data_IF_739442004928
#
_entry.id   IF_739442004928
#
_cell.length_a   1.000
_cell.length_b   1.000
_cell.length_c   1.000
_cell.angle_alpha   90.00
_cell.angle_beta   90.00
_cell.angle_gamma   90.00
#
_symmetry.space_group_name_H-M   'P 1'
#
loop_
_entity.id
_entity.type
_entity.pdbx_description
1 polymer ?
#
# COMPACT_ATOMS: atom_id res chain seq x y z
N UNK A 1 -55.22 -23.58 -40.74
CA UNK A 1 -54.58 -24.06 -39.13
C UNK A 1 -53.21 -24.25 -39.36
N UNK A 2 -52.57 -23.06 -39.26
CA UNK A 2 -50.94 -23.44 -39.43
C UNK A 2 -50.25 -24.20 -38.20
N UNK A 3 -50.23 -25.28 -38.45
CA UNK A 3 -48.90 -25.85 -37.16
C UNK A 3 -48.02 -25.52 -37.69
N UNK A 4 -46.74 -25.08 -37.23
CA UNK A 4 -45.63 -24.61 -36.78
C UNK A 4 -45.13 -25.79 -36.41
N UNK A 5 -44.08 -26.56 -37.38
CA UNK A 5 -42.31 -27.08 -36.91
C UNK A 5 -41.41 -26.71 -36.95
N UNK A 6 -40.91 -26.45 -35.71
CA UNK A 6 -40.09 -26.00 -35.00
C UNK A 6 -39.10 -26.89 -34.86
N UNK A 7 -37.74 -26.48 -35.68
CA UNK A 7 -36.86 -27.27 -36.13
C UNK A 7 -36.05 -27.63 -34.29
N UNK A 8 -35.11 -28.66 -34.15
CA UNK A 8 -34.76 -28.97 -32.89
C UNK A 8 -33.37 -27.88 -32.71
N UNK A 9 -33.15 -27.12 -32.34
CA UNK A 9 -32.22 -26.34 -32.22
C UNK A 9 -31.10 -27.08 -31.48
N UNK A 10 -30.24 -27.78 -32.17
CA UNK A 10 -29.02 -28.32 -31.54
C UNK A 10 -27.84 -27.05 -31.36
N UNK A 11 -28.29 -26.56 -30.38
CA UNK A 11 -26.98 -25.31 -29.45
C UNK A 11 -26.58 -25.75 -27.96
N UNK A 12 -26.45 -26.51 -27.70
CA UNK A 12 -26.19 -26.98 -26.47
C UNK A 12 -25.02 -27.69 -25.91
N UNK A 13 -24.41 -28.65 -26.94
CA UNK A 13 -23.40 -29.41 -26.39
C UNK A 13 -21.94 -28.89 -26.52
N UNK A 14 -21.48 -27.84 -27.28
CA UNK A 14 -19.90 -27.43 -26.99
C UNK A 14 -20.02 -26.23 -25.55
N UNK A 15 -20.72 -25.77 -25.46
CA UNK A 15 -20.37 -24.65 -23.98
C UNK A 15 -20.26 -25.22 -22.75
N UNK A 16 -20.23 -26.72 -22.39
CA UNK A 16 -20.51 -27.60 -21.69
C UNK A 16 -18.85 -28.22 -21.46
N UNK A 17 -17.88 -28.42 -22.55
CA UNK A 17 -16.64 -28.66 -22.14
C UNK A 17 -15.66 -27.52 -21.77
N UNK A 18 -16.24 -26.07 -22.15
CA UNK A 18 -15.04 -25.00 -21.42
C UNK A 18 -15.12 -24.68 -19.62
N UNK A 19 -16.80 -25.19 -19.00
CA UNK A 19 -16.76 -25.35 -17.83
C UNK A 19 -15.64 -25.55 -16.69
N UNK A 20 -15.14 -26.90 -16.99
CA UNK A 20 -13.71 -26.55 -16.13
C UNK A 20 -12.97 -26.53 -16.38
N UNK A 21 -11.95 -25.92 -17.39
CA UNK A 21 -10.91 -25.01 -17.52
C UNK A 21 -10.93 -23.70 -17.19
N UNK A 22 -12.18 -23.09 -17.67
CA UNK A 22 -12.55 -22.04 -16.76
C UNK A 22 -12.59 -21.79 -15.44
N UNK A 23 -13.36 -22.82 -14.85
CA UNK A 23 -13.39 -22.99 -13.47
C UNK A 23 -12.09 -22.98 -12.55
N UNK A 24 -10.84 -24.11 -13.64
CA UNK A 24 -9.43 -23.82 -12.90
C UNK A 24 -8.77 -22.74 -12.77
N UNK A 25 -9.05 -22.03 -13.82
CA UNK A 25 -8.20 -21.06 -14.60
C UNK A 25 -8.82 -19.89 -13.34
N UNK A 26 -9.92 -19.30 -13.13
CA UNK A 26 -10.58 -18.53 -11.99
C UNK A 26 -10.46 -18.96 -10.37
N UNK A 27 -10.02 -20.38 -10.45
CA UNK A 27 -10.08 -21.13 -8.82
C UNK A 27 -8.04 -20.73 -9.04
N UNK A 28 -6.82 -20.83 -10.04
CA UNK A 28 -5.53 -20.41 -10.20
C UNK A 28 -5.43 -19.06 -9.67
N UNK A 29 -6.45 -18.29 -10.57
CA UNK A 29 -6.30 -16.61 -10.02
C UNK A 29 -6.91 -16.00 -8.98
N UNK A 30 -7.71 -16.72 -8.40
CA UNK A 30 -8.00 -16.40 -6.86
C UNK A 30 -6.86 -16.98 -6.02
N UNK A 31 -6.08 -18.10 -6.25
CA UNK A 31 -5.31 -18.47 -5.36
C UNK A 31 -4.38 -17.49 -5.36
N UNK A 32 -3.93 -17.06 -6.43
CA UNK A 32 -2.50 -16.40 -6.76
C UNK A 32 -3.22 -14.58 -6.09
N UNK A 33 -4.15 -14.09 -6.15
CA UNK A 33 -4.69 -13.24 -5.69
C UNK A 33 -4.65 -13.11 -4.06
N UNK A 34 -5.25 -14.46 -3.72
CA UNK A 34 -5.00 -14.18 -1.76
C UNK A 34 -3.69 -14.53 -1.57
N UNK A 35 -2.90 -15.31 -2.05
CA UNK A 35 -1.16 -15.40 -1.66
C UNK A 35 -0.59 -13.88 -1.96
N UNK A 36 -1.03 -13.17 -2.92
CA UNK A 36 -0.72 -12.03 -3.09
C UNK A 36 -0.84 -10.82 -2.21
N UNK A 37 -1.95 -10.98 -1.89
CA UNK A 37 -2.96 -10.09 -0.31
C UNK A 37 -2.35 -10.73 0.80
N UNK A 38 -2.09 -11.69 0.92
CA UNK A 38 -0.96 -12.24 2.25
C UNK A 38 -0.01 -11.78 2.50
N UNK A 39 0.66 -11.88 1.49
CA UNK A 39 2.23 -11.27 1.06
C UNK A 39 2.11 -9.74 1.27
N UNK A 40 1.61 -8.85 0.77
CA UNK A 40 1.34 -7.59 1.32
C UNK A 40 0.72 -6.86 2.48
N UNK A 41 0.07 -8.00 3.07
CA UNK A 41 -0.60 -7.66 4.88
C UNK A 41 1.03 -7.90 5.52
N UNK A 42 1.51 -9.08 5.23
CA UNK A 42 2.65 -9.59 5.84
C UNK A 42 4.42 -8.71 5.58
N UNK A 43 4.24 -8.18 4.65
CA UNK A 43 5.45 -6.94 4.29
C UNK A 43 5.16 -5.23 5.00
N UNK A 44 3.40 -4.93 4.61
CA UNK A 44 3.57 -3.92 5.82
C UNK A 44 3.21 -4.17 6.65
N UNK A 45 2.92 -5.07 7.59
CA UNK A 45 3.16 -5.76 9.07
C UNK A 45 5.06 -5.75 9.45
N UNK A 46 5.49 -6.17 8.75
CA UNK A 46 7.26 -6.25 8.98
C UNK A 46 7.53 -5.15 9.11
N UNK A 47 6.92 -4.50 8.21
CA UNK A 47 7.66 -2.52 7.97
C UNK A 47 7.38 -1.44 8.76
N UNK A 48 5.93 -1.69 9.26
CA UNK A 48 5.65 -1.34 10.37
C UNK A 48 6.37 -1.90 11.85
N UNK A 49 6.77 -2.75 12.43
CA UNK A 49 7.42 -3.44 13.08
C UNK A 49 8.85 -2.54 13.08
N UNK A 50 9.44 -2.50 12.19
CA UNK A 50 11.17 -2.23 11.61
C UNK A 50 10.81 -0.51 12.04
N UNK A 51 10.01 -0.47 11.37
CA UNK A 51 10.18 1.43 11.66
C UNK A 51 9.94 2.06 12.66
N UNK A 52 9.06 1.19 13.49
CA UNK A 52 8.82 1.56 14.87
C UNK A 52 10.12 1.48 15.67
N UNK A 53 10.65 0.54 15.50
CA UNK A 53 11.67 -0.35 16.61
C UNK A 53 12.33 0.52 15.98
N UNK A 54 13.22 1.02 14.62
CA UNK A 54 14.19 2.05 14.03
C UNK A 54 13.91 3.36 15.20
N UNK A 55 12.42 3.80 14.78
CA UNK A 55 12.20 5.13 15.51
C UNK A 55 12.12 5.12 17.01
N UNK A 56 11.96 3.80 17.80
CA UNK A 56 12.33 3.59 19.26
C UNK A 56 14.28 3.45 19.38
N UNK A 57 14.67 2.91 18.89
CA UNK A 57 16.51 2.85 18.67
C UNK A 57 16.74 4.78 18.29
N UNK A 58 16.33 5.43 17.59
CA UNK A 58 16.53 6.70 17.36
C UNK A 58 16.16 7.91 18.70
N UNK A 59 14.95 7.41 18.88
CA UNK A 59 14.65 8.28 20.46
C UNK A 59 15.07 7.55 21.79
N UNK A 60 15.39 6.49 21.85
CA UNK A 60 16.70 6.17 22.82
C UNK A 60 17.90 6.85 22.82
N UNK A 61 18.80 6.81 21.54
CA UNK A 61 19.74 7.50 21.41
C UNK A 61 19.76 9.20 21.40
N UNK A 62 18.47 9.35 21.13
CA UNK A 62 18.40 11.12 21.81
C UNK A 62 18.54 11.21 23.37
N UNK A 63 17.64 10.41 23.69
CA UNK A 63 17.14 10.48 24.87
C UNK A 63 18.58 10.31 25.91
N UNK A 64 19.18 9.22 25.69
CA UNK A 64 20.79 9.04 26.12
C UNK A 64 21.47 10.60 25.88
N UNK A 65 21.37 10.91 24.84
CA UNK A 65 22.06 12.70 24.55
C UNK A 65 21.51 13.45 25.26
N UNK A 66 20.59 13.43 25.48
CA UNK A 66 19.82 14.52 26.63
C UNK A 66 19.96 14.15 27.80
N UNK A 67 20.05 12.90 28.52
CA UNK A 67 20.43 12.90 29.81
C UNK A 67 21.75 13.29 29.92
N UNK A 68 22.78 12.84 29.12
CA UNK A 68 24.48 13.09 29.08
C UNK A 68 24.65 14.74 28.96
N UNK A 69 23.93 15.59 27.78
CA UNK A 69 23.51 17.17 28.01
C UNK A 69 23.42 17.87 29.77
N UNK A 70 22.26 17.07 30.34
CA UNK A 70 21.77 17.41 31.49
C UNK A 70 23.00 17.30 32.73
N UNK A 71 23.55 16.31 32.64
CA UNK A 71 24.51 15.62 33.11
C UNK A 71 25.60 16.53 33.44
N UNK A 72 25.74 17.01 32.60
CA UNK A 72 27.55 17.81 31.83
C UNK A 72 27.23 19.04 32.29
N UNK A 73 26.05 19.90 32.32
CA UNK A 73 26.16 21.54 32.15
C UNK A 73 25.66 21.08 34.02
N UNK A 74 25.04 20.09 34.51
CA UNK A 74 24.72 20.29 35.60
C UNK A 74 26.15 20.52 36.30
N UNK A 75 26.87 19.40 36.14
CA UNK A 75 28.09 19.23 36.57
C UNK A 75 29.06 20.34 36.60
N UNK A 76 28.95 21.17 35.24
CA UNK A 76 29.55 22.59 35.24
C UNK A 76 29.46 23.67 36.29
N UNK A 77 27.76 23.56 36.21
CA UNK A 77 27.50 24.46 37.48
C UNK A 77 28.00 24.14 38.72
N UNK A 78 27.78 22.66 38.87
CA UNK A 78 28.57 22.37 40.69
C UNK A 78 30.18 22.62 40.75
N UNK A 79 30.86 22.62 39.86
CA UNK A 79 32.33 23.38 39.06
C UNK A 79 32.33 24.84 39.54
N UNK A 80 31.20 25.66 39.44
CA UNK A 80 30.93 26.78 39.06
C UNK A 80 30.91 27.39 41.17
N UNK A 81 30.09 26.89 41.41
CA UNK A 81 29.83 26.82 42.34
C UNK A 81 30.87 26.75 43.56
N UNK A 82 31.55 25.39 43.28
CA UNK A 82 32.86 25.72 44.17
C UNK A 82 33.97 26.39 44.05
N UNK A 83 33.76 26.85 43.09
CA UNK A 83 34.23 28.26 42.76
C UNK A 83 34.07 29.61 43.52
N UNK A 84 33.06 29.87 43.21
CA UNK A 84 32.46 31.23 43.54
C UNK A 84 32.04 31.29 45.34
N UNK A 85 32.66 30.06 46.08
CA UNK A 85 32.30 29.68 47.70
C UNK A 85 33.62 30.05 48.12
N UNK A 86 34.84 30.02 47.30
CA UNK A 86 36.12 30.41 47.17
C UNK A 86 36.38 32.03 47.35
N UNK A 87 35.72 32.54 46.33
CA UNK A 87 35.84 33.56 45.97
C UNK A 87 34.44 34.97 45.90
N UNK A 88 34.85 35.96 46.88
CA UNK A 88 34.36 37.40 46.95
C UNK A 88 34.61 37.96 45.73
N UNK A 89 35.31 38.25 44.84
CA UNK A 89 36.28 39.32 43.95
C UNK A 89 35.16 39.12 42.64
N UNK A 90 34.39 40.07 42.38
CA UNK A 90 33.26 40.56 41.65
C UNK A 90 34.19 40.62 40.48
N UNK A 91 35.61 41.40 40.06
CA UNK A 91 35.70 40.55 38.85
C UNK A 91 37.08 39.81 38.29
N UNK A 92 37.08 38.86 39.75
CA UNK A 92 37.47 37.40 39.07
C UNK A 92 36.18 36.67 39.11
N UNK A 93 35.07 36.96 39.47
CA UNK A 93 33.65 35.68 39.46
C UNK A 93 33.64 36.24 37.76
N UNK A 94 33.16 37.88 37.78
CA UNK A 94 33.32 37.88 36.02
C UNK A 94 34.28 37.13 34.55
N UNK A 95 35.62 37.31 35.33
CA UNK A 95 36.45 36.71 34.36
C UNK A 95 36.55 35.28 33.81
N UNK A 96 35.98 34.57 35.45
CA UNK A 96 36.12 33.22 35.36
C UNK A 96 34.77 32.99 34.20
N UNK A 97 33.48 33.33 34.92
CA UNK A 97 32.29 33.29 34.27
C UNK A 97 32.52 33.11 32.35
N UNK A 98 33.13 34.41 32.22
CA UNK A 98 33.56 34.94 30.62
C UNK A 98 33.89 33.79 30.23
N UNK A 99 34.92 33.24 30.69
CA UNK A 99 36.09 32.16 29.79
C UNK A 99 35.34 30.86 29.64
N UNK A 100 34.80 30.58 30.98
CA UNK A 100 33.60 29.35 31.40
C UNK A 100 32.66 29.19 29.95
N UNK A 101 31.91 30.66 29.34
CA UNK A 101 30.98 30.53 28.58
C UNK A 101 31.80 30.58 27.18
N UNK A 102 32.94 31.03 27.26
CA UNK A 102 33.96 30.62 25.99
C UNK A 102 34.07 29.61 25.53
N UNK A 103 34.15 28.26 26.66
CA UNK A 103 34.36 27.21 26.61
C UNK A 103 33.24 26.04 26.40
N UNK A 104 32.21 26.68 26.92
CA UNK A 104 31.51 25.57 27.31
C UNK A 104 30.09 25.80 26.28
N UNK A 105 29.99 27.51 25.81
CA UNK A 105 29.37 28.08 25.15
C UNK A 105 27.71 28.32 25.26
N UNK A 106 27.47 28.07 26.99
CA UNK A 106 25.92 28.76 27.23
C UNK A 106 25.74 30.63 27.07
N UNK A 107 24.48 30.55 27.00
CA UNK A 107 23.88 32.22 26.55
C UNK A 107 24.49 32.85 27.91
N UNK A 108 23.85 32.69 28.62
CA UNK A 108 23.81 33.65 29.96
C UNK A 108 24.02 32.54 31.49
N UNK A 109 24.68 33.53 32.40
CA UNK A 109 24.78 33.14 33.52
C UNK A 109 24.02 34.05 34.11
N UNK A 110 23.31 32.96 35.29
CA UNK A 110 22.51 34.19 35.88
C UNK A 110 22.79 33.50 37.96
N UNK A 111 23.29 34.67 38.40
CA UNK A 111 22.81 34.22 39.79
C UNK A 111 21.26 34.51 40.12
N UNK A 112 20.29 33.35 40.70
CA UNK A 112 19.23 33.07 40.94
C UNK A 112 18.67 33.32 42.75
N UNK A 113 17.73 34.20 43.06
CA UNK A 113 17.09 33.69 44.29
C UNK A 113 15.70 32.80 43.94
N UNK A 114 15.14 32.89 45.45
CA UNK A 114 14.22 31.17 45.27
C UNK A 114 12.93 31.75 44.65
N UNK A 115 12.80 32.94 45.05
CA UNK A 115 11.33 34.00 44.37
C UNK A 115 11.39 34.24 43.16
N UNK A 116 12.96 33.71 42.15
CA UNK A 116 13.01 33.63 40.61
C UNK A 116 13.43 34.86 40.46
N UNK A 117 13.81 35.86 41.17
CA UNK A 117 14.15 37.32 40.48
C UNK A 117 15.72 36.87 40.49
N UNK A 118 16.31 37.25 39.12
CA UNK A 118 17.83 36.93 39.08
C UNK A 118 18.63 38.04 38.76
N UNK A 119 20.14 37.87 38.80
CA UNK A 119 20.92 39.15 38.36
C UNK A 119 22.43 38.11 37.18
N UNK A 120 22.52 38.80 35.83
CA UNK A 120 23.37 38.26 35.37
C UNK A 120 24.94 38.63 35.96
N UNK A 121 25.97 38.29 35.07
CA UNK A 121 27.60 38.53 35.28
C UNK A 121 27.26 40.20 34.92
N UNK A 122 26.78 40.74 33.69
CA UNK A 122 26.82 42.10 33.81
C UNK A 122 25.95 42.93 34.45
N UNK A 123 24.95 42.62 35.18
CA UNK A 123 24.42 43.19 36.32
C UNK A 123 23.18 43.55 36.00
N UNK A 124 23.02 43.27 34.83
CA UNK A 124 21.12 43.06 34.43
C UNK A 124 20.48 42.05 34.91
N UNK A 125 19.08 43.20 35.76
CA UNK A 125 18.71 41.83 36.82
C UNK A 125 16.87 41.64 35.68
N UNK A 126 16.12 40.96 36.58
CA UNK A 126 15.39 40.36 35.95
C UNK A 126 14.12 39.46 36.44
N UNK A 127 13.14 38.52 35.76
CA UNK A 127 12.37 37.61 36.47
C UNK A 127 12.38 36.27 35.53
N UNK A 128 12.93 35.27 36.23
CA UNK A 128 12.88 33.95 35.66
C UNK A 128 11.85 33.16 35.79
N UNK A 129 10.14 33.40 35.22
CA UNK A 129 9.24 33.22 35.10
C UNK A 129 9.20 31.48 35.99
N UNK A 130 8.77 31.41 37.25
CA UNK A 130 9.00 29.78 37.74
C UNK A 130 7.90 29.01 37.85
N UNK A 131 8.12 27.82 37.31
CA UNK A 131 7.52 26.91 37.19
C UNK A 131 6.45 26.85 38.89
N UNK A 132 5.26 26.28 38.82
CA UNK A 132 4.69 25.66 40.38
C UNK A 132 5.33 24.66 40.72
N UNK A 133 6.23 24.81 42.15
CA UNK A 133 6.95 23.56 42.87
C UNK A 133 8.20 23.59 42.61
N UNK A 134 8.77 24.90 41.45
CA UNK A 134 10.17 25.07 41.61
C UNK A 134 10.86 25.81 42.73
N UNK A 135 10.40 26.37 43.39
CA UNK A 135 11.05 26.86 45.24
C UNK A 135 11.02 25.65 46.07
N UNK A 136 9.95 24.90 45.60
CA UNK A 136 10.10 23.91 46.89
C UNK A 136 11.37 22.41 46.20
N UNK A 137 11.44 22.44 45.26
CA UNK A 137 12.63 22.03 44.41
C UNK A 137 14.02 22.35 44.90
N UNK A 138 14.32 23.73 44.67
CA UNK A 138 15.04 24.78 45.37
C UNK A 138 15.36 24.93 46.50
N UNK A 139 14.76 24.64 47.56
CA UNK A 139 14.37 25.07 48.64
C UNK A 139 15.19 23.07 49.34
N UNK A 140 14.65 22.16 48.45
CA UNK A 140 14.93 20.85 49.26
C UNK A 140 16.77 20.63 48.35
N UNK A 141 17.37 21.45 47.88
CA UNK A 141 18.30 21.12 47.21
C UNK A 141 18.72 20.27 46.29
N UNK A 142 17.91 20.10 45.29
CA UNK A 142 17.62 19.73 43.91
C UNK A 142 17.72 20.37 42.54
N UNK A 143 18.48 20.28 42.30
CA UNK A 143 19.27 20.19 40.94
C UNK A 143 17.92 20.33 40.14
N UNK A 144 17.63 21.39 39.03
CA UNK A 144 16.05 21.68 38.42
C UNK A 144 16.85 21.99 36.93
N UNK A 145 16.57 21.59 35.87
CA UNK A 145 16.10 21.91 34.29
C UNK A 145 15.00 22.37 34.06
N UNK A 146 14.55 23.33 33.18
CA UNK A 146 13.28 23.83 33.17
C UNK A 146 13.38 25.14 31.99
N UNK A 147 12.45 25.06 31.36
CA UNK A 147 12.15 25.98 29.93
C UNK A 147 11.78 27.03 30.16
N UNK A 148 12.38 27.99 30.11
CA UNK A 148 12.25 29.45 29.94
C UNK A 148 11.86 30.68 29.01
N UNK A 149 11.03 31.23 28.73
CA UNK A 149 11.18 32.53 28.06
C UNK A 149 10.87 33.69 28.53
N UNK A 150 12.31 34.48 28.22
CA UNK A 150 12.07 35.54 28.81
C UNK A 150 11.99 36.75 27.87
N UNK A 151 11.57 37.76 28.62
CA UNK A 151 11.21 38.86 27.37
C UNK A 151 12.23 39.21 26.54
N UNK A 152 11.94 39.48 24.96
CA UNK A 152 12.77 39.44 24.27
C UNK A 152 14.12 39.02 23.99
N UNK A 153 13.52 37.22 24.27
CA UNK A 153 14.84 36.53 24.31
C UNK A 153 13.84 35.47 23.58
N UNK A 154 15.11 34.17 23.05
CA UNK A 154 14.07 32.99 22.35
C UNK A 154 14.26 32.26 23.81
N UNK A 155 13.36 31.18 23.72
CA UNK A 155 13.19 29.93 24.39
C UNK A 155 14.60 29.33 24.60
N UNK A 156 14.44 29.24 25.80
CA UNK A 156 15.58 28.41 26.73
C UNK A 156 15.80 27.65 27.64
N UNK A 157 16.46 26.31 27.10
CA UNK A 157 16.73 25.41 28.49
C UNK A 157 17.52 25.61 29.18
N UNK A 158 17.23 25.92 31.09
CA UNK A 158 17.89 26.80 32.09
C UNK A 158 18.26 25.49 33.02
N UNK A 159 19.67 25.06 33.39
CA UNK A 159 19.98 24.05 34.44
C UNK A 159 20.08 25.61 35.17
N UNK A 160 19.79 25.10 36.41
CA UNK A 160 19.95 25.54 38.13
C UNK A 160 20.36 24.73 39.01
N UNK A 161 21.24 25.14 39.89
CA UNK A 161 21.83 24.38 40.67
C UNK A 161 21.80 25.12 42.35
N UNK A 162 21.30 24.99 43.46
CA UNK A 162 20.83 25.76 44.61
C UNK A 162 21.98 25.58 45.53
N UNK A 163 22.90 25.17 45.16
CA UNK A 163 23.67 24.76 46.61
C UNK A 163 24.26 25.69 47.07
N UNK A 164 24.42 27.21 46.68
CA UNK A 164 25.08 28.70 47.27
C UNK A 164 23.85 29.39 47.70
N UNK A 165 24.10 29.89 49.03
CA UNK A 165 23.58 31.22 49.63
C UNK A 165 25.31 32.21 49.35
N UNK A 166 24.47 33.36 48.76
CA UNK A 166 26.13 34.14 48.01
C UNK A 166 25.09 35.98 47.83
N UNK A 167 26.34 36.65 47.52
CA UNK A 167 26.08 37.92 47.47
C UNK A 167 26.72 38.27 46.41
N UNK A 168 26.24 38.83 44.77
CA UNK A 168 27.26 39.09 43.57
C UNK A 168 26.45 41.12 43.23
N UNK A 169 27.88 42.14 43.58
CA UNK A 169 26.64 43.28 42.87
C UNK A 169 25.92 43.75 44.10
N UNK A 170 25.92 43.53 45.48
CA UNK A 170 24.42 43.84 46.11
C UNK A 170 23.37 42.68 46.13
N UNK A 171 23.46 41.44 45.00
CA UNK A 171 22.34 41.25 44.65
C UNK A 171 22.47 39.56 45.76
N UNK A 172 21.87 39.32 46.46
CA UNK A 172 21.95 38.08 47.45
C UNK A 172 21.06 37.13 46.35
N UNK A 173 21.52 35.98 46.37
CA UNK A 173 21.32 34.86 45.51
C UNK A 173 21.35 33.60 46.43
N UNK A 174 20.34 32.79 46.09
CA UNK A 174 20.42 31.33 46.31
C UNK A 174 20.95 29.84 46.16
N UNK A 175 20.80 30.25 44.51
CA UNK A 175 21.44 29.35 43.15
C UNK A 175 22.25 29.96 42.15
N UNK A 176 22.93 29.49 41.44
CA UNK A 176 23.03 29.75 40.41
C UNK A 176 22.66 28.99 39.27
N UNK A 177 22.37 29.92 37.82
CA UNK A 177 21.80 28.94 36.61
C UNK A 177 22.39 29.21 35.41
N UNK A 178 22.92 28.22 34.44
CA UNK A 178 23.37 28.81 33.18
C UNK A 178 22.22 28.22 32.11
N UNK A 179 22.06 28.94 30.85
CA UNK A 179 21.10 29.20 30.40
C UNK A 179 21.30 28.53 28.54
N UNK A 180 20.88 27.88 28.18
CA UNK A 180 20.95 27.99 26.59
C UNK A 180 19.79 27.65 25.85
N UNK A 181 20.37 28.44 24.78
CA UNK A 181 19.03 28.85 23.36
C UNK A 181 18.82 27.04 23.40
N UNK A 182 17.20 27.19 23.03
CA UNK A 182 17.19 25.93 22.41
C UNK A 182 17.35 25.41 20.77
N UNK A 183 17.89 25.83 19.83
CA UNK A 183 18.71 25.61 18.91
C UNK A 183 19.53 25.51 19.05
N UNK A 184 20.34 25.75 20.03
CA UNK A 184 21.90 24.84 20.66
C UNK A 184 21.65 23.49 21.22
N UNK A 185 20.80 23.46 21.73
CA UNK A 185 19.98 22.00 22.49
C UNK A 185 20.09 21.22 21.31
N UNK A 186 19.22 21.55 20.45
CA UNK A 186 18.36 21.08 19.46
C UNK A 186 19.63 20.53 18.13
N UNK A 187 20.22 21.16 17.88
CA UNK A 187 21.50 20.74 17.09
C UNK A 187 22.04 19.24 18.10
N UNK A 188 22.49 19.54 19.05
CA UNK A 188 22.68 17.87 20.05
C UNK A 188 21.99 16.96 20.02
N UNK A 189 20.63 17.13 19.62
CA UNK A 189 19.50 16.18 19.61
C UNK A 189 19.00 15.95 18.01
N UNK A 190 19.54 16.75 17.07
CA UNK A 190 19.85 16.68 15.85
C UNK A 190 20.11 15.07 15.51
N UNK A 191 18.91 14.49 14.85
CA UNK A 191 19.31 13.04 14.62
C UNK A 191 18.54 13.28 12.51
N UNK A 192 19.12 13.08 11.73
CA UNK A 192 18.90 13.04 10.35
C UNK A 192 17.89 11.37 10.44
N UNK A 193 17.45 11.32 11.27
CA UNK A 193 16.47 9.84 11.02
C UNK A 193 15.48 10.03 10.18
N UNK A 194 15.05 9.25 9.69
CA UNK A 194 13.88 9.16 8.25
C UNK A 194 14.22 10.51 7.37
N UNK A 195 15.23 10.77 7.06
CA UNK A 195 15.73 11.84 6.60
C UNK A 195 15.38 13.07 6.47
N UNK A 196 15.32 13.36 8.04
CA UNK A 196 15.14 14.59 8.65
C UNK A 196 13.39 15.00 8.63
N UNK A 197 12.52 14.08 8.29
CA UNK A 197 10.73 14.02 8.81
C UNK A 197 10.70 13.54 9.49
N UNK A 198 11.33 13.11 10.82
CA UNK A 198 11.10 12.78 12.23
C UNK A 198 11.09 14.44 12.58
N UNK A 199 9.74 14.86 13.87
CA UNK A 199 9.41 15.57 14.56
C UNK A 199 9.81 14.91 15.75
N UNK A 200 10.51 15.60 17.13
CA UNK A 200 10.86 14.94 18.07
C UNK A 200 10.42 16.12 19.03
N UNK A 201 9.69 15.88 20.18
CA UNK A 201 9.82 16.69 21.27
C UNK A 201 10.02 16.36 22.81
N UNK A 202 10.52 17.07 23.55
CA UNK A 202 10.58 16.33 25.04
C UNK A 202 9.45 17.19 25.76
N UNK A 203 8.95 16.58 26.57
CA UNK A 203 7.58 17.31 27.27
C UNK A 203 7.16 16.93 28.62
N UNK A 204 6.71 17.47 29.65
CA UNK A 204 6.49 17.31 30.77
C UNK A 204 5.40 16.25 30.98
N UNK A 205 5.20 15.27 32.13
CA UNK A 205 4.39 14.86 32.62
C UNK A 205 3.11 15.13 32.46
N UNK A 206 2.51 16.38 32.23
CA UNK A 206 1.16 17.62 31.96
C UNK A 206 1.17 17.73 30.88
N UNK A 207 2.14 16.59 29.90
CA UNK A 207 2.18 17.01 27.89
C UNK A 207 2.26 18.80 27.81
N UNK A 208 3.08 19.81 28.53
CA UNK A 208 3.61 20.88 28.21
C UNK A 208 5.19 20.73 27.25
N UNK A 209 5.27 21.45 26.49
CA UNK A 209 6.31 21.40 25.49
C UNK A 209 7.84 21.65 26.44
N UNK A 210 8.80 21.13 26.27
CA UNK A 210 10.24 21.63 27.12
C UNK A 210 11.64 21.69 25.95
N UNK A 211 10.80 21.33 24.99
CA UNK A 211 11.28 20.94 24.22
C UNK A 211 11.23 20.55 22.83
N UNK A 212 10.69 21.57 21.63
CA UNK A 212 10.08 21.26 20.13
C UNK A 212 11.00 21.14 19.21
N UNK A 213 11.42 20.42 18.59
CA UNK A 213 12.39 19.88 17.25
C UNK A 213 11.18 19.66 16.29
N UNK A 214 9.78 20.00 16.05
CA UNK A 214 9.41 19.92 14.91
C UNK A 214 10.21 20.38 13.31
N UNK A 215 9.71 19.67 12.25
CA UNK A 215 10.24 20.12 10.63
C UNK A 215 8.92 20.76 10.27
N UNK A 216 8.35 20.86 10.67
CA UNK A 216 6.82 21.98 10.53
C UNK A 216 6.52 22.53 10.91
N UNK A 217 6.73 23.32 12.19
CA UNK A 217 7.03 24.13 12.99
C UNK A 217 6.33 25.45 12.14
N UNK A 218 4.92 25.39 11.59
CA UNK A 218 4.45 27.08 11.69
C UNK A 218 3.63 27.57 12.94
N UNK A 219 3.50 26.15 13.57
CA UNK A 219 2.80 27.05 14.95
C UNK A 219 4.33 26.22 16.15
N UNK A 220 4.23 27.59 17.16
CA UNK A 220 4.88 26.31 18.32
C UNK A 220 4.10 25.63 19.08
N UNK A 221 4.12 24.58 19.60
CA UNK A 221 3.09 23.38 20.53
C UNK A 221 3.08 23.76 21.49
N UNK A 222 2.79 24.61 22.46
CA UNK A 222 2.94 24.75 23.53
C UNK A 222 2.17 23.26 24.62
N UNK A 223 1.50 22.46 24.39
CA UNK A 223 0.52 21.02 25.13
C UNK A 223 0.70 20.23 24.47
N UNK A 224 1.53 19.50 24.13
CA UNK A 224 1.35 17.96 23.41
C UNK A 224 -0.09 16.97 23.29
N UNK A 225 -0.28 16.88 24.42
CA UNK A 225 -1.75 16.17 25.39
C UNK A 225 -3.03 17.51 24.41
N UNK A 226 -2.62 18.26 24.46
CA UNK A 226 -3.71 19.31 24.01
C UNK A 226 -4.20 19.18 22.73
N UNK A 227 -2.69 19.13 21.98
CA UNK A 227 -2.56 19.31 20.20
C UNK A 227 -3.36 17.59 19.83
N UNK A 228 -3.51 17.00 20.60
CA UNK A 228 -3.37 15.20 20.25
C UNK A 228 -5.23 15.12 20.57
N UNK A 229 -5.73 16.10 21.96
CA UNK A 229 -7.01 15.68 21.95
C UNK A 229 -7.37 16.76 21.30
N UNK A 230 -6.89 17.74 20.19
CA UNK A 230 -7.84 18.92 19.53
C UNK A 230 -7.99 18.05 18.25
N UNK A 231 -6.61 17.43 17.86
CA UNK A 231 -6.64 17.62 16.32
C UNK A 231 -6.06 15.90 15.87
N UNK A 232 -6.57 14.91 16.72
CA UNK A 232 -5.87 13.61 16.41
C UNK A 232 -7.34 13.30 16.33
N UNK A 233 -7.26 11.53 15.92
CA UNK A 233 -8.07 10.57 15.95
C UNK A 233 -8.52 9.86 17.27
N UNK A 234 -7.30 9.85 17.91
CA UNK A 234 -7.95 9.09 19.57
C UNK A 234 -8.61 9.34 19.79
N UNK A 235 -8.92 8.60 21.30
CA UNK A 235 -10.21 8.71 21.71
C UNK A 235 -10.05 9.52 23.47
N UNK A 236 -10.83 9.72 24.00
CA UNK A 236 -10.40 10.36 25.52
C UNK A 236 -9.81 9.47 25.88
N UNK A 237 -9.55 7.81 25.84
CA UNK A 237 -9.80 6.80 26.64
C UNK A 237 -8.13 6.48 26.25
N UNK A 238 -7.77 7.34 25.07
CA UNK A 238 -6.32 6.51 24.89
C UNK A 238 -5.35 8.06 25.24
N UNK A 239 -5.89 9.28 25.09
CA UNK A 239 -5.46 10.13 25.76
C UNK A 239 -5.00 10.35 26.79
N UNK A 240 -5.84 9.62 27.57
CA UNK A 240 -5.75 9.69 29.08
C UNK A 240 -4.71 8.22 29.70
N UNK A 241 -4.50 6.73 28.68
CA UNK A 241 -4.03 6.42 29.08
C UNK A 241 -2.01 6.83 28.43
N UNK A 242 -2.41 7.62 27.48
CA UNK A 242 -1.05 8.39 26.97
C UNK A 242 -0.36 9.35 27.73
N UNK A 243 -1.20 10.00 28.95
CA UNK A 243 -1.19 10.96 29.88
C UNK A 243 -0.90 10.22 30.95
N UNK A 244 -1.08 9.09 31.39
CA UNK A 244 -0.77 8.36 32.57
C UNK A 244 0.31 7.56 31.87
N UNK A 245 0.94 7.14 30.71
CA UNK A 245 2.00 6.72 30.35
C UNK A 245 3.40 7.63 30.50
N UNK A 246 2.91 9.44 30.39
CA UNK A 246 3.69 10.32 30.71
C UNK A 246 4.24 10.40 32.17
N UNK A 247 2.95 10.31 32.58
CA UNK A 247 3.11 10.90 34.52
C UNK A 247 4.21 8.94 34.76
N UNK A 248 4.01 8.20 34.48
CA UNK A 248 4.23 6.95 34.99
C UNK A 248 6.00 6.40 33.97
N UNK A 249 6.42 7.50 33.07
CA UNK A 249 7.72 7.58 32.47
C UNK A 249 7.94 6.27 31.74
N UNK A 250 6.56 5.67 31.38
CA UNK A 250 6.46 4.45 30.41
C UNK A 250 6.94 4.71 29.15
N UNK A 251 7.55 3.99 28.35
CA UNK A 251 7.81 3.56 26.94
C UNK A 251 6.41 2.90 26.14
N UNK A 252 6.33 3.75 24.89
CA UNK A 252 5.34 3.42 24.05
C UNK A 252 5.49 3.38 22.47
N UNK A 253 4.75 2.69 21.90
CA UNK A 253 3.95 3.49 20.63
C UNK A 253 2.78 3.17 19.95
N UNK A 254 2.22 3.82 19.17
CA UNK A 254 0.97 3.89 18.65
C UNK A 254 1.21 4.77 17.00
N UNK A 255 -0.17 4.43 16.88
CA UNK A 255 -0.25 4.53 15.32
C UNK A 255 -1.33 6.22 15.82
N UNK A 256 -1.01 7.93 15.03
CA UNK A 256 -2.20 8.37 14.92
C UNK A 256 -2.28 9.05 14.00
N UNK A 257 -3.22 10.05 14.03
CA UNK A 257 -3.74 10.48 12.84
C UNK A 257 -3.98 12.21 13.12
N UNK A 258 -2.90 13.05 12.94
CA UNK A 258 -3.25 14.67 12.98
C UNK A 258 -3.48 15.14 11.95
N UNK A 259 -5.04 16.03 12.36
CA UNK A 259 -5.40 16.15 10.99
C UNK A 259 -5.80 15.03 9.54
N UNK A 260 -4.98 15.58 8.30
CA UNK A 260 -5.73 14.71 7.19
C UNK A 260 -3.64 14.14 7.21
N UNK A 261 -2.77 14.09 8.00
CA UNK A 261 -1.77 12.74 7.76
C UNK A 261 -1.57 11.88 9.30
N UNK A 262 -1.56 10.96 8.86
CA UNK A 262 -0.76 9.89 9.83
C UNK A 262 0.52 9.15 10.45
N UNK A 263 0.75 9.38 11.56
CA UNK A 263 1.88 9.20 11.83
C UNK A 263 2.03 8.35 13.30
N UNK A 264 3.43 7.47 12.58
CA UNK A 264 3.81 7.03 14.19
C UNK A 264 4.25 7.63 14.79
N UNK A 265 3.46 7.26 16.07
CA UNK A 265 3.92 7.91 17.63
C UNK A 265 4.74 6.84 18.36
N UNK A 266 5.84 7.37 18.85
CA UNK A 266 6.80 6.60 19.82
C UNK A 266 7.03 7.42 21.29
N UNK A 267 7.10 7.09 22.28
CA UNK A 267 7.51 7.86 23.14
C UNK A 267 8.07 7.35 23.79
N UNK A 268 9.07 7.93 25.18
CA UNK A 268 10.06 7.27 26.40
C UNK A 268 10.14 7.99 27.40
N UNK A 269 10.20 8.05 28.67
CA UNK A 269 10.16 8.20 29.22
C UNK A 269 11.89 8.74 29.84
N UNK A 270 12.19 9.96 30.20
CA UNK A 270 13.52 10.13 30.09
C UNK A 270 13.85 10.09 32.08
N UNK A 271 14.80 9.77 32.13
CA UNK A 271 14.94 10.08 33.41
C UNK A 271 15.67 11.29 34.11
N UNK A 272 15.00 12.58 33.32
CA UNK A 272 15.47 13.94 33.39
C UNK A 272 14.23 14.60 34.46
N UNK A 273 14.24 14.78 35.16
CA UNK A 273 12.80 15.74 35.83
C UNK A 273 11.41 15.16 35.10
N UNK A 274 11.18 13.65 35.25
CA UNK A 274 9.81 13.32 34.81
C UNK A 274 9.48 13.67 33.33
N UNK A 275 10.28 13.87 32.34
CA UNK A 275 10.13 14.08 31.10
C UNK A 275 10.06 12.87 30.77
N UNK A 276 9.16 13.04 29.17
CA UNK A 276 8.69 12.02 28.41
C UNK A 276 9.26 12.74 26.99
N UNK A 277 10.07 12.20 26.08
CA UNK A 277 10.50 12.27 24.80
C UNK A 277 9.88 11.42 23.72
N UNK A 278 8.78 12.94 23.04
CA UNK A 278 7.99 11.89 21.70
C UNK A 278 8.73 12.15 20.62
N UNK A 279 8.79 11.15 19.56
CA UNK A 279 9.00 10.94 18.38
C UNK A 279 7.81 10.92 17.47
N UNK A 280 7.51 11.58 15.93
CA UNK A 280 6.66 11.69 15.20
C UNK A 280 6.91 10.87 14.09
N UNK A 281 6.75 10.42 13.20
CA UNK A 281 6.89 10.23 12.01
C UNK A 281 5.82 10.15 11.01
N UNK A 282 5.86 10.54 9.92
CA UNK A 282 4.83 10.60 8.69
C UNK A 282 4.41 9.26 8.52
N UNK A 283 3.78 8.45 8.64
CA UNK A 283 3.39 7.24 7.78
C UNK A 283 3.91 7.20 6.64
N UNK A 284 3.53 8.13 5.44
CA UNK A 284 3.54 7.89 4.04
C UNK A 284 4.82 8.43 3.77
N UNK A 285 6.50 8.66 4.92
CA UNK A 285 7.47 8.86 5.01
C UNK A 285 8.26 7.20 5.09
N UNK A 286 7.80 6.94 5.80
CA UNK A 286 7.92 5.22 6.30
C UNK A 286 7.69 4.05 4.92
N UNK A 287 6.28 4.45 4.74
CA UNK A 287 5.86 3.45 3.87
C UNK A 287 6.28 4.10 2.11
N UNK A 288 7.06 5.18 2.01
CA UNK A 288 6.88 5.79 0.58
C UNK A 288 8.19 4.60 -0.14
N UNK A 289 8.75 3.45 0.51
CA UNK A 289 9.28 2.45 -0.51
C UNK A 289 8.10 1.25 -0.59
N UNK A 290 7.31 1.39 0.21
CA UNK A 290 6.17 -0.01 0.01
C UNK A 290 5.02 0.55 -0.93
N UNK A 291 4.94 1.82 -1.46
CA UNK A 291 4.09 1.84 -2.29
C UNK A 291 4.71 1.28 -3.82
N UNK A 292 6.45 1.74 -3.91
CA UNK A 292 6.87 0.92 -4.76
C UNK A 292 7.17 -0.43 -4.88
N UNK A 293 6.96 -0.94 -3.62
CA UNK A 293 7.25 -2.58 -3.63
C UNK A 293 5.60 -3.01 -4.54
N UNK A 294 5.04 -2.59 -3.54
CA UNK A 294 3.43 -2.38 -4.10
C UNK A 294 2.89 -2.53 -5.33
N UNK A 295 3.05 -1.70 -6.65
CA UNK A 295 3.41 -1.46 -7.38
C UNK A 295 4.00 -2.42 -8.65
N UNK A 296 4.99 -2.87 -8.18
CA UNK A 296 6.21 -3.70 -8.59
C UNK A 296 5.09 -5.20 -8.34
N UNK A 297 4.85 -5.44 -7.30
CA UNK A 297 4.05 -6.51 -6.87
C UNK A 297 3.01 -7.06 -7.55
N UNK A 298 2.17 -5.83 -7.90
CA UNK A 298 1.03 -5.95 -8.87
C UNK A 298 1.25 -6.51 -10.37
N UNK A 299 2.78 -5.18 -10.46
CA UNK A 299 3.18 -5.50 -12.37
C UNK A 299 3.33 -6.93 -12.61
N UNK A 300 4.15 -7.62 -11.56
CA UNK A 300 4.51 -9.11 -11.29
C UNK A 300 3.16 -10.31 -11.48
N UNK A 301 2.46 -9.87 -10.76
CA UNK A 301 1.04 -10.66 -10.51
C UNK A 301 0.10 -10.80 -12.01
N UNK A 302 0.21 -9.31 -12.48
CA UNK A 302 -1.01 -9.33 -13.73
C UNK A 302 0.39 -9.61 -14.35
N UNK A 303 1.28 -9.81 -14.97
CA UNK A 303 1.96 -9.65 -15.51
C UNK A 303 2.14 -12.14 -16.10
N UNK A 304 2.22 -12.26 -14.61
CA UNK A 304 1.62 -13.43 -14.39
C UNK A 304 0.80 -14.38 -14.78
N UNK A 305 -0.75 -13.51 -14.46
CA UNK A 305 -1.90 -13.56 -14.85
C UNK A 305 -2.27 -13.75 -16.80
N UNK A 306 -1.62 -13.16 -16.93
CA UNK A 306 -1.80 -12.33 -18.70
C UNK A 306 -0.99 -13.77 -19.61
N UNK A 307 0.07 -14.10 -19.00
CA UNK A 307 1.03 -15.30 -19.11
C UNK A 307 0.26 -16.72 -19.38
N UNK A 308 -0.62 -16.47 -17.95
CA UNK A 308 -1.35 -17.84 -17.61
C UNK A 308 -2.58 -17.72 -19.00
N UNK A 309 -3.37 -16.59 -19.22
CA UNK A 309 -4.67 -16.61 -19.61
C UNK A 309 -4.08 -16.72 -21.04
N UNK A 310 -3.05 -16.17 -21.95
CA UNK A 310 -2.01 -16.43 -23.21
C UNK A 310 -2.13 -17.63 -23.41
N UNK A 311 -1.16 -18.51 -22.41
CA UNK A 311 -1.32 -20.02 -22.68
C UNK A 311 -2.66 -21.01 -22.69
N UNK A 312 -3.35 -20.44 -21.99
CA UNK A 312 -4.53 -21.43 -21.75
C UNK A 312 -5.29 -20.53 -23.19
N UNK A 313 -5.04 -19.93 -24.08
CA UNK A 313 -5.85 -19.20 -25.09
C UNK A 313 -5.13 -20.49 -26.30
N UNK A 314 -3.86 -20.25 -26.48
CA UNK A 314 -3.01 -20.91 -27.09
C UNK A 314 -3.39 -22.57 -27.15
N UNK A 315 -3.42 -22.91 -25.90
CA UNK A 315 -3.74 -24.42 -26.18
C UNK A 315 -5.40 -24.48 -26.36
N UNK A 316 -6.06 -23.74 -26.02
CA UNK A 316 -7.32 -24.02 -26.59
C UNK A 316 -7.75 -23.86 -27.96
N UNK A 317 -6.55 -23.16 -28.66
CA UNK A 317 -6.68 -22.67 -30.21
C UNK A 317 -6.44 -24.13 -30.74
N UNK A 318 -5.09 -24.41 -30.14
CA UNK A 318 -4.62 -25.75 -31.12
C UNK A 318 -5.61 -26.96 -31.20
N UNK A 319 -6.06 -27.16 -29.93
CA UNK A 319 -7.67 -28.35 -29.49
C UNK A 319 -8.44 -27.88 -30.46
N UNK A 320 -9.00 -26.45 -30.86
CA UNK A 320 -9.76 -26.14 -31.90
C UNK A 320 -9.04 -26.80 -33.14
N UNK A 321 -7.85 -26.10 -33.42
CA UNK A 321 -7.73 -26.13 -34.93
C UNK A 321 -7.18 -28.11 -34.71
N UNK A 322 -6.78 -29.24 -34.08
CA UNK A 322 -6.76 -29.85 -34.33
C UNK A 322 -8.06 -31.05 -34.58
N UNK A 323 -9.04 -30.59 -33.96
CA UNK A 323 -10.73 -30.85 -33.98
C UNK A 323 -11.29 -30.61 -35.36
N UNK A 324 -10.79 -29.60 -36.37
CA UNK A 324 -10.88 -29.33 -37.10
C UNK A 324 -10.15 -29.95 -38.52
N UNK A 325 -9.24 -29.96 -38.47
CA UNK A 325 -8.23 -30.60 -39.16
C UNK A 325 -8.78 -32.18 -39.15
N UNK A 326 -9.05 -33.01 -38.04
CA UNK A 326 -9.88 -34.18 -37.96
C UNK A 326 -11.29 -33.85 -38.70
N UNK A 327 -12.06 -33.34 -38.63
CA UNK A 327 -13.50 -33.03 -39.49
C UNK A 327 -13.22 -33.00 -40.45
N UNK A 328 -12.63 -32.50 -40.89
CA UNK A 328 -12.21 -31.99 -42.49
C UNK A 328 -11.55 -33.35 -43.13
N UNK A 329 -10.76 -34.12 -42.54
CA UNK A 329 -10.04 -35.20 -43.17
C UNK A 329 -11.18 -36.45 -42.85
N UNK A 330 -11.93 -36.15 -42.24
CA UNK A 330 -13.30 -37.27 -41.95
C UNK A 330 -14.47 -37.31 -43.35
N UNK A 331 -14.74 -35.93 -43.27
CA UNK A 331 -15.51 -35.66 -44.65
C UNK A 331 -14.79 -35.75 -46.33
N UNK A 332 -13.10 -35.66 -46.56
CA UNK A 332 -12.88 -35.85 -47.36
C UNK A 332 -12.71 -37.29 -47.49
N UNK A 333 -12.21 -38.17 -46.52
CA UNK A 333 -12.58 -39.44 -46.74
C UNK A 333 -13.86 -40.42 -46.71
N UNK A 334 -15.00 -40.04 -46.34
CA UNK A 334 -16.13 -39.69 -46.39
C UNK A 334 -16.57 -39.84 -48.00
N UNK A 335 -16.20 -38.60 -48.65
CA UNK A 335 -16.41 -37.97 -50.45
C UNK A 335 -15.93 -38.76 -50.83
N UNK A 336 -14.61 -39.83 -50.88
CA UNK A 336 -13.43 -40.19 -51.59
C UNK A 336 -14.03 -41.64 -51.61
N UNK A 337 -14.60 -42.28 -50.04
CA UNK A 337 -15.33 -43.50 -50.21
C UNK A 337 -16.62 -43.78 -51.21
N UNK A 338 -17.45 -42.54 -51.03
CA UNK A 338 -19.08 -42.61 -51.46
C UNK A 338 -18.65 -42.25 -53.36
N UNK A 339 -17.42 -41.11 -53.78
CA UNK A 339 -17.04 -41.51 -55.30
C UNK A 339 -16.76 -42.90 -55.76
N UNK A 340 -15.55 -43.85 -54.94
CA UNK A 340 -15.30 -44.91 -55.53
C UNK A 340 -16.72 -45.79 -55.24
N UNK A 341 -17.86 -45.96 -54.77
CA UNK A 341 -18.95 -46.85 -54.40
C UNK A 341 -19.31 -46.63 -55.69
N UNK A 342 -19.75 -44.82 -55.91
CA UNK A 342 -20.72 -44.85 -56.79
C UNK A 342 -19.81 -45.28 -58.15
N UNK A 343 -18.24 -45.21 -58.46
CA UNK A 343 -18.31 -45.78 -59.99
C UNK A 343 -18.05 -47.29 -59.86
N UNK A 344 -18.20 -48.22 -59.20
CA UNK A 344 -18.11 -49.32 -59.31
C UNK A 344 -19.40 -50.21 -59.31
N UNK A 345 -20.69 -49.48 -58.86
CA UNK A 345 -22.23 -49.45 -58.41
C UNK A 345 -22.86 -49.57 -59.89
N UNK A 346 -23.81 -50.61 -60.41
CA UNK A 346 -24.16 -50.37 -61.80
C UNK A 346 -25.56 -49.52 -61.35
N UNK A 347 -25.92 -48.93 -60.72
CA UNK A 347 -27.11 -47.79 -60.45
C UNK A 347 -26.49 -46.40 -60.45
N UNK A 348 -27.29 -45.48 -60.82
CA UNK A 348 -27.06 -43.99 -60.94
C UNK A 348 -27.84 -43.32 -59.60
N UNK A 349 -27.30 -42.89 -59.05
CA UNK A 349 -27.50 -41.86 -57.88
C UNK A 349 -27.64 -40.48 -58.16
N UNK A 350 -29.29 -40.30 -58.33
CA UNK A 350 -29.58 -38.55 -58.01
C UNK A 350 -29.82 -38.12 -56.79
N UNK A 351 -29.63 -37.03 -56.70
CA UNK A 351 -30.34 -36.19 -55.63
C UNK A 351 -30.70 -34.62 -55.99
N UNK A 352 -31.52 -34.44 -55.54
CA UNK A 352 -32.45 -32.92 -55.85
C UNK A 352 -33.07 -32.49 -55.21
N UNK A 353 -32.97 -31.55 -55.14
CA UNK A 353 -34.26 -30.33 -54.34
C UNK A 353 -35.19 -30.17 -54.68
N UNK A 354 -36.39 -31.19 -54.37
CA UNK A 354 -37.37 -31.33 -54.26
C UNK A 354 -38.38 -29.49 -54.60
N UNK A 355 -37.78 -28.88 -53.91
CA UNK A 355 -38.66 -27.25 -54.12
C UNK A 355 -37.94 -26.66 -55.50
N UNK A 356 -36.84 -26.68 -55.79
CA UNK A 356 -36.30 -26.02 -56.34
C UNK A 356 -36.19 -26.51 -57.91
N UNK A 357 -36.18 -28.10 -57.70
CA UNK A 357 -35.53 -28.93 -59.22
C UNK A 357 -34.46 -28.94 -59.37
N UNK A 358 -33.53 -28.44 -58.58
CA UNK A 358 -32.13 -28.38 -58.78
C UNK A 358 -31.27 -29.57 -58.44
N UNK A 359 -30.71 -30.07 -59.46
CA UNK A 359 -29.63 -31.40 -59.17
C UNK A 359 -28.77 -31.16 -58.33
N UNK A 360 -28.64 -31.50 -57.02
CA UNK A 360 -27.51 -31.01 -56.48
C UNK A 360 -26.19 -32.49 -56.21
N UNK A 361 -26.29 -33.36 -56.62
CA UNK A 361 -25.44 -34.45 -56.94
C UNK A 361 -26.16 -35.33 -58.00
N UNK A 362 -25.06 -35.84 -58.78
CA UNK A 362 -25.20 -37.08 -59.96
C UNK A 362 -24.17 -37.49 -59.48
N UNK A 363 -24.50 -38.96 -59.58
CA UNK A 363 -23.10 -40.23 -59.30
C UNK A 363 -22.11 -40.21 -60.52
N UNK A 364 -21.00 -39.78 -60.36
CA UNK A 364 -20.05 -40.22 -61.66
C UNK A 364 -20.34 -41.04 -62.48
N UNK A 365 -20.48 -42.00 -62.24
CA UNK A 365 -20.85 -43.56 -62.96
C UNK A 365 -22.02 -43.04 -64.23
N UNK A 366 -22.62 -42.05 -64.16
CA UNK A 366 -23.80 -41.85 -65.30
C UNK A 366 -23.31 -41.80 -66.49
N UNK A 367 -22.49 -41.52 -66.77
CA UNK A 367 -21.80 -41.12 -68.32
C UNK A 367 -21.35 -42.62 -69.03
N UNK A 368 -20.85 -43.35 -67.98
CA UNK A 368 -20.56 -45.35 -68.00
C UNK A 368 -21.66 -45.67 -68.17
N UNK A 369 -22.72 -45.42 -67.90
CA UNK A 369 -23.97 -45.73 -67.51
C UNK A 369 -25.02 -45.99 -68.74
N UNK A 370 -24.89 -44.49 -68.26
CA UNK A 370 -26.51 -43.84 -69.23
C UNK A 370 -25.62 -42.91 -70.70
N UNK A 371 -25.07 -42.37 -70.57
CA UNK A 371 -24.07 -41.84 -72.09
C UNK A 371 -24.04 -40.27 -71.60
N UNK A 372 -24.68 -39.45 -70.84
CA UNK A 372 -24.99 -38.25 -70.65
C UNK A 372 -23.76 -37.96 -69.45
N UNK A 373 -23.44 -36.91 -69.23
CA UNK A 373 -22.30 -36.04 -68.84
C UNK A 373 -23.24 -35.84 -67.37
N UNK A 374 -22.30 -35.52 -66.32
CA UNK A 374 -23.11 -34.75 -65.08
C UNK A 374 -23.45 -33.65 -65.32
N UNK A 375 -22.88 -32.81 -66.03
CA UNK A 375 -23.13 -31.26 -66.34
C UNK A 375 -24.20 -31.35 -67.08
N UNK A 376 -24.77 -32.16 -68.13
CA UNK A 376 -25.75 -32.30 -68.84
C UNK A 376 -26.88 -32.59 -67.98
N UNK A 377 -27.06 -33.29 -67.22
CA UNK A 377 -28.24 -33.50 -65.83
C UNK A 377 -28.09 -32.62 -64.91
N UNK A 378 -27.03 -31.73 -64.95
CA UNK A 378 -27.36 -30.42 -63.66
C UNK A 378 -28.01 -29.41 -64.26
N UNK A 379 -27.61 -29.66 -65.40
CA UNK A 379 -27.81 -28.02 -66.35
C UNK A 379 -29.69 -28.21 -66.57
N UNK A 380 -30.30 -29.57 -67.37
CA UNK A 380 -31.50 -30.43 -67.52
C UNK A 380 -31.53 -31.33 -67.19
N UNK A 381 -32.43 -31.86 -65.89
CA UNK A 381 -32.65 -33.20 -65.32
C UNK A 381 -33.70 -34.16 -66.96
N UNK A 382 -34.52 -33.00 -67.77
CA UNK A 382 -34.98 -33.77 -68.87
C UNK A 382 -34.09 -34.51 -70.12
N UNK A 383 -33.06 -34.25 -69.76
CA UNK A 383 -32.33 -35.07 -70.75
C UNK A 383 -31.94 -36.66 -70.03
N UNK A 384 -32.52 -37.16 -69.07
CA UNK A 384 -32.59 -38.59 -68.67
C UNK A 384 -33.90 -38.83 -69.49
N UNK A 385 -35.19 -38.23 -69.19
CA UNK A 385 -36.13 -38.39 -70.41
C UNK A 385 -35.99 -38.79 -71.32
N UNK A 386 -35.08 -38.27 -72.14
CA UNK A 386 -34.89 -38.76 -73.79
C UNK A 386 -33.88 -40.02 -73.60
N UNK A 387 -33.38 -40.80 -72.72
CA UNK A 387 -33.09 -41.95 -72.74
C UNK A 387 -33.82 -43.22 -72.92
N UNK A 388 -35.30 -42.91 -72.61
CA UNK A 388 -36.07 -43.84 -72.75
C UNK A 388 -36.45 -44.40 -74.45
N UNK A 389 -37.01 -45.25 -74.58
CA UNK A 389 -37.68 -45.54 -75.88
C UNK A 389 -38.42 -44.61 -76.77
N UNK A 390 -38.38 -44.02 -77.83
CA UNK A 390 -38.93 -43.21 -78.45
C UNK A 390 -39.99 -43.66 -78.67
N UNK A 391 -40.95 -44.86 -78.87
CA UNK A 391 -42.31 -45.31 -79.03
C UNK A 391 -42.98 -45.22 -77.36
N UNK A 392 -42.56 -44.91 -76.59
CA UNK A 392 -43.09 -44.55 -75.81
C UNK A 392 -44.03 -43.06 -75.89
N UNK A 393 -45.50 -42.43 -75.93
CA UNK A 393 -46.00 -41.33 -76.28
C UNK A 393 -46.06 -40.52 -74.80
N UNK A 394 -46.03 -41.35 -73.67
CA UNK A 394 -45.96 -41.11 -72.48
C UNK A 394 -44.89 -40.75 -71.93
N UNK A 395 -43.60 -40.60 -72.71
CA UNK A 395 -41.90 -40.89 -71.68
C UNK A 395 -41.98 -39.80 -70.87
N UNK A 396 -42.05 -38.29 -71.13
CA UNK A 396 -41.95 -37.59 -69.83
C UNK A 396 -42.78 -37.96 -69.03
N UNK A 397 -44.22 -37.95 -69.18
CA UNK A 397 -45.11 -38.22 -67.86
C UNK A 397 -44.52 -39.37 -67.12
N UNK A 398 -43.89 -40.29 -68.06
CA UNK A 398 -43.80 -41.51 -67.11
C UNK A 398 -42.62 -41.34 -65.91
N UNK A 399 -41.69 -40.71 -66.86
CA UNK A 399 -40.19 -40.04 -66.17
C UNK A 399 -40.56 -38.76 -64.90
N UNK A 400 -41.16 -38.30 -65.26
CA UNK A 400 -41.61 -37.46 -63.55
C UNK A 400 -42.80 -37.96 -62.58
N UNK A 401 -43.04 -39.40 -63.28
CA UNK A 401 -44.27 -40.10 -62.19
C UNK A 401 -43.50 -41.12 -61.56
N UNK A 402 -42.35 -41.70 -62.01
CA UNK A 402 -41.26 -42.35 -61.56
C UNK A 402 -40.60 -41.28 -60.34
N UNK A 403 -39.69 -40.29 -60.57
CA UNK A 403 -39.39 -39.69 -59.39
C UNK A 403 -40.27 -38.90 -58.63
N UNK A 404 -41.54 -38.61 -58.89
CA UNK A 404 -42.33 -38.46 -57.63
C UNK A 404 -42.86 -39.80 -56.78
N UNK A 405 -42.77 -40.73 -57.23
CA UNK A 405 -43.03 -42.30 -56.40
C UNK A 405 -41.71 -42.55 -55.65
N UNK A 406 -40.60 -42.37 -56.04
CA UNK A 406 -39.28 -42.31 -55.35
C UNK A 406 -39.45 -41.37 -54.45
N UNK A 407 -39.84 -40.43 -54.15
CA UNK A 407 -39.92 -39.77 -52.94
C UNK A 407 -41.52 -40.18 -52.25
N UNK A 408 -42.57 -40.89 -53.04
CA UNK A 408 -43.28 -41.25 -51.60
C UNK A 408 -42.84 -42.51 -51.21
N UNK A 409 -41.61 -43.36 -51.60
CA UNK A 409 -41.32 -44.35 -50.86
C UNK A 409 -40.02 -44.12 -49.84
N UNK A 410 -39.81 -42.76 -49.82
CA UNK A 410 -38.73 -42.00 -49.24
C UNK A 410 -39.50 -41.93 -47.23
N UNK A 411 -40.83 -41.59 -47.78
CA UNK A 411 -41.74 -41.35 -46.28
C UNK A 411 -42.30 -42.70 -46.04
N UNK A 412 -42.74 -43.55 -46.38
CA UNK A 412 -42.95 -44.45 -45.69
C UNK A 412 -42.05 -45.52 -45.17
N UNK A 413 -40.46 -44.99 -45.15
CA UNK A 413 -39.50 -46.18 -44.48
C UNK A 413 -39.10 -45.23 -43.30
N UNK A 414 -40.01 -44.15 -43.16
CA UNK A 414 -39.77 -43.22 -41.61
C UNK A 414 -40.71 -43.57 -40.48
N UNK A 415 -41.79 -44.21 -40.97
CA UNK A 415 -42.86 -44.89 -39.91
C UNK A 415 -42.37 -45.97 -39.71
N UNK A 416 -41.49 -46.58 -39.80
CA UNK A 416 -41.19 -48.19 -38.81
C UNK A 416 -40.54 -48.20 -37.79
#
# INVERSE_FOLDING_TARGET
>A
MADEMREPKRKGRSRRKWLPAAAVTLLLLGLLAGISCQYVSYVSQTVYQESTSHLEEVLHKSNNMLKELVRKNLTYLHLYNGFLENTSNEGEIQAYIEKAQQKTGFADFYFLSYDGNYMTVSGETGYLGLQTNLDEKLSDGEDVVMNAVLPGKPQMLVFICPEIQGSYRDFDYDAIAIAYYNDAVLKVLDNAAFQGSASNYVVYSDGRVVIDNSVNATESVYNFIAVLRDHSDLSEEQIRALSDAFEQGSSGNMKVKLGDTSYYLVYEGTAVQSWTMVGLVPVKVVNANLDKLWFRTVQIVTGVALCLAATIILLLLRKNHDTLRRKNTEILYRDELFQKLSLNVDDVFLMMDTKTSKVDYVSPNIERLLGVTEGEVRQNIHVLAELHPKDDPDREKNFLEGLQRGQQRKHEGKAG
#
